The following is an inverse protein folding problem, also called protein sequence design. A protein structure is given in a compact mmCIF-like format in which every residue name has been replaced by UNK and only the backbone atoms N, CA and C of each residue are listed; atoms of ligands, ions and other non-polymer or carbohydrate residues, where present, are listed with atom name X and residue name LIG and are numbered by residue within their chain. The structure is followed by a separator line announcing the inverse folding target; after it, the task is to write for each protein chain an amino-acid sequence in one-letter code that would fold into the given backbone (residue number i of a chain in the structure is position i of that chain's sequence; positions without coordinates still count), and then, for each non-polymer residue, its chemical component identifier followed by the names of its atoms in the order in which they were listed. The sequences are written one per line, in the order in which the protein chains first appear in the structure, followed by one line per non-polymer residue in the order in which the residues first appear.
data_IF_347076643876
#
_entry.id   IF_347076643876
#
_cell.length_a   1.000
_cell.length_b   1.000
_cell.length_c   1.000
_cell.angle_alpha   90.00
_cell.angle_beta   90.00
_cell.angle_gamma   90.00
#
_symmetry.space_group_name_H-M   'P 1'
#
loop_
_entity.id
_entity.type
_entity.pdbx_description
1 polymer ?
#
# COMPACT_ATOMS: atom_id res chain seq x y z
N UNK A 1 35.64 -64.84 29.49
CA UNK A 1 35.71 -63.36 30.07
C UNK A 1 34.32 -62.99 29.24
N UNK A 2 33.67 -62.44 30.43
CA UNK A 2 32.28 -61.44 29.80
C UNK A 2 32.39 -60.38 29.17
N UNK A 3 32.35 -60.13 28.33
CA UNK A 3 32.76 -58.36 27.48
C UNK A 3 31.95 -57.68 27.76
N UNK A 4 32.34 -56.60 28.27
CA UNK A 4 31.44 -55.69 29.03
C UNK A 4 31.54 -55.00 28.11
N UNK A 5 30.35 -54.25 27.34
CA UNK A 5 29.72 -53.07 26.56
C UNK A 5 29.81 -52.09 27.33
N UNK A 6 30.30 -50.83 27.69
CA UNK A 6 30.02 -49.44 28.12
C UNK A 6 30.87 -48.23 27.33
N UNK A 7 30.20 -47.38 27.04
CA UNK A 7 30.56 -46.01 26.04
C UNK A 7 29.51 -45.04 26.65
N UNK A 8 29.97 -44.17 27.01
CA UNK A 8 29.41 -42.89 27.86
C UNK A 8 29.96 -41.82 26.76
N UNK A 9 29.47 -40.78 26.51
CA UNK A 9 29.45 -39.76 25.73
C UNK A 9 29.07 -38.11 26.46
N UNK A 10 30.13 -37.11 26.79
CA UNK A 10 29.68 -36.55 26.99
C UNK A 10 29.55 -35.43 26.06
N UNK A 11 28.02 -34.05 26.21
CA UNK A 11 27.52 -33.02 25.44
C UNK A 11 27.10 -31.92 26.52
N UNK A 12 28.22 -31.06 26.79
CA UNK A 12 27.82 -29.96 27.73
C UNK A 12 26.98 -30.44 28.96
N UNK A 13 25.94 -30.16 29.83
CA UNK A 13 25.75 -30.46 31.06
C UNK A 13 24.99 -31.65 30.91
N UNK A 14 25.09 -32.65 29.50
CA UNK A 14 24.32 -33.98 29.46
C UNK A 14 25.26 -34.69 29.35
N UNK A 15 24.70 -36.12 29.63
CA UNK A 15 26.03 -37.15 29.67
C UNK A 15 25.02 -38.42 28.94
N UNK A 16 25.11 -39.13 28.03
CA UNK A 16 24.85 -40.36 27.96
C UNK A 16 25.38 -41.12 28.19
N UNK A 17 24.99 -42.71 28.58
CA UNK A 17 25.96 -43.70 28.48
C UNK A 17 24.96 -44.72 28.39
N UNK A 18 25.26 -45.31 27.41
CA UNK A 18 25.01 -47.11 27.33
C UNK A 18 25.46 -48.11 27.32
N UNK A 19 24.82 -48.77 28.33
CA UNK A 19 25.49 -50.17 28.50
C UNK A 19 24.91 -51.50 28.10
N UNK A 20 24.90 -52.42 28.99
CA UNK A 20 23.92 -53.64 28.82
C UNK A 20 22.61 -54.05 28.62
N UNK A 21 22.56 -53.11 30.05
CA UNK A 21 21.32 -52.76 30.39
C UNK A 21 20.50 -51.83 29.88
N UNK A 22 20.40 -50.99 28.94
CA UNK A 22 20.32 -50.26 28.58
C UNK A 22 21.07 -48.34 28.64
N UNK A 23 19.76 -47.41 28.13
CA UNK A 23 20.26 -46.39 27.98
C UNK A 23 20.58 -45.67 29.34
N UNK A 24 20.86 -44.86 29.78
CA UNK A 24 21.15 -43.94 30.61
C UNK A 24 21.67 -42.38 30.32
N UNK A 25 20.34 -41.28 30.79
CA UNK A 25 20.82 -39.94 30.58
C UNK A 25 20.92 -39.61 31.44
N UNK A 26 21.67 -37.70 31.73
CA UNK A 26 21.90 -37.86 32.92
C UNK A 26 22.10 -35.94 32.77
N UNK A 27 21.70 -35.23 33.37
CA UNK A 27 21.55 -33.62 32.89
C UNK A 27 22.13 -33.31 34.44
N UNK A 28 23.38 -32.40 34.90
CA UNK A 28 23.44 -31.22 35.87
C UNK A 28 24.70 -30.22 35.71
N UNK A 29 24.38 -29.50 36.48
CA UNK A 29 25.32 -28.44 36.56
C UNK A 29 25.85 -28.15 37.88
N UNK A 30 26.96 -27.71 38.30
CA UNK A 30 27.13 -27.14 39.60
C UNK A 30 26.42 -27.29 40.85
N UNK A 31 26.57 -28.58 40.89
CA UNK A 31 26.00 -28.95 42.91
C UNK A 31 24.67 -29.72 42.59
N UNK A 32 23.80 -29.21 41.41
CA UNK A 32 22.68 -30.35 41.23
C UNK A 32 23.28 -31.44 39.92
N UNK A 33 22.48 -32.65 39.78
CA UNK A 33 22.50 -33.75 38.77
C UNK A 33 21.17 -34.66 39.03
N UNK A 34 20.78 -34.81 38.17
CA UNK A 34 19.48 -35.71 37.79
C UNK A 34 20.11 -36.71 36.42
N UNK A 35 19.74 -38.01 36.92
CA UNK A 35 19.86 -39.33 36.47
C UNK A 35 19.36 -39.95 35.91
N UNK A 36 18.71 -40.28 34.79
CA UNK A 36 17.96 -41.13 34.41
C UNK A 36 18.36 -42.68 34.02
N UNK A 37 18.21 -43.48 35.21
CA UNK A 37 18.75 -45.02 34.67
C UNK A 37 17.91 -45.63 33.69
N UNK A 38 18.83 -46.66 33.06
CA UNK A 38 18.12 -47.64 32.54
C UNK A 38 17.09 -48.94 32.96
N UNK A 39 16.87 -48.77 34.58
CA UNK A 39 16.27 -49.43 35.07
C UNK A 39 14.66 -48.38 34.98
N UNK A 40 14.59 -47.12 34.42
CA UNK A 40 13.84 -46.24 34.55
C UNK A 40 13.65 -45.39 35.94
N UNK A 41 14.56 -45.78 37.27
CA UNK A 41 14.82 -44.96 38.13
C UNK A 41 15.47 -43.74 37.71
N UNK A 42 14.95 -42.69 38.62
CA UNK A 42 15.59 -41.14 38.67
C UNK A 42 16.51 -41.11 39.89
N UNK A 43 17.61 -40.54 39.54
CA UNK A 43 18.65 -40.70 40.99
C UNK A 43 18.72 -39.32 40.83
N UNK A 44 18.40 -38.20 41.75
CA UNK A 44 18.81 -36.99 42.00
C UNK A 44 19.88 -37.26 43.24
N UNK A 45 20.71 -36.05 42.55
CA UNK A 45 22.31 -35.48 43.53
C UNK A 45 22.07 -34.34 43.76
N UNK A 46 22.51 -34.05 45.15
CA UNK A 46 22.43 -32.30 45.59
C UNK A 46 23.98 -32.39 45.87
N UNK A 47 25.14 -31.51 45.53
CA UNK A 47 26.11 -31.64 46.33
C UNK A 47 26.07 -29.75 46.74
N UNK A 48 26.55 -29.78 48.08
CA UNK A 48 26.77 -28.36 48.60
C UNK A 48 28.20 -28.08 48.47
N UNK A 49 28.47 -26.85 47.61
CA UNK A 49 29.89 -26.85 47.41
C UNK A 49 30.47 -26.14 48.62
N UNK A 50 32.01 -26.69 48.29
CA UNK A 50 32.81 -26.43 49.38
C UNK A 50 32.81 -27.16 50.72
N UNK A 51 32.07 -27.82 50.90
CA UNK A 51 31.51 -28.80 52.18
C UNK A 51 31.84 -30.33 52.23
N UNK A 52 31.98 -30.84 51.04
CA UNK A 52 32.18 -31.96 50.25
C UNK A 52 31.09 -33.11 51.00
N UNK A 53 29.41 -32.59 51.26
CA UNK A 53 28.64 -33.16 51.57
C UNK A 53 27.48 -33.08 50.45
N UNK A 54 26.94 -34.60 50.21
CA UNK A 54 26.28 -34.69 49.06
C UNK A 54 25.32 -35.63 49.63
N UNK A 55 23.96 -35.40 49.18
CA UNK A 55 22.49 -36.02 49.02
C UNK A 55 22.49 -37.04 47.88
N UNK A 56 22.32 -38.40 47.45
CA UNK A 56 21.69 -38.96 46.66
C UNK A 56 20.38 -39.61 46.92
N UNK A 57 19.16 -39.31 46.53
CA UNK A 57 18.08 -39.87 46.44
C UNK A 57 17.68 -40.69 45.11
N UNK A 58 17.28 -41.80 45.50
CA UNK A 58 16.47 -42.55 44.15
C UNK A 58 14.87 -42.23 43.99
N UNK A 59 14.62 -41.61 43.28
CA UNK A 59 13.13 -40.82 43.11
C UNK A 59 12.62 -42.20 41.82
N UNK A 60 11.86 -42.93 42.19
CA UNK A 60 10.97 -44.15 41.67
C UNK A 60 11.31 -45.43 42.13
N UNK A 61 10.82 -46.48 42.11
CA UNK A 61 10.73 -47.45 41.86
C UNK A 61 11.58 -48.69 40.36
N UNK A 62 12.14 -49.29 40.37
CA UNK A 62 12.03 -50.12 39.04
C UNK A 62 10.73 -50.48 38.94
N UNK A 63 9.90 -50.58 38.09
CA UNK A 63 8.94 -51.26 37.84
C UNK A 63 9.02 -52.29 37.54
N UNK A 64 8.70 -53.29 38.03
CA UNK A 64 8.43 -54.29 38.07
C UNK A 64 7.99 -54.69 36.85
N UNK A 65 8.27 -55.56 35.65
CA UNK A 65 8.01 -56.06 34.84
C UNK A 65 6.77 -56.54 35.15
N UNK A 66 5.99 -55.82 35.22
CA UNK A 66 4.12 -57.13 35.32
C UNK A 66 4.30 -57.30 33.75
N UNK A 67 3.99 -58.82 33.53
CA UNK A 67 3.57 -59.73 32.70
C UNK A 67 1.71 -58.73 32.54
N UNK A 68 1.92 -57.64 31.85
CA UNK A 68 0.80 -57.22 31.17
C UNK A 68 0.01 -58.20 29.79
N UNK A 69 -0.85 -59.19 30.39
CA UNK A 69 -2.06 -60.14 30.24
C UNK A 69 -1.92 -59.19 28.20
N UNK A 70 -1.23 -59.62 27.62
CA UNK A 70 -1.03 -58.85 26.02
C UNK A 70 -2.61 -59.07 25.41
N UNK A 71 -3.36 -57.90 25.80
CA UNK A 71 -4.62 -58.08 24.73
C UNK A 71 -4.01 -57.23 23.56
N UNK A 72 -3.50 -58.01 22.93
CA UNK A 72 -3.42 -57.65 21.48
C UNK A 72 -3.62 -56.82 21.05
N UNK A 73 -3.10 -55.52 20.63
CA UNK A 73 -3.39 -55.22 18.86
C UNK A 73 -1.94 -54.08 18.80
N UNK A 74 -1.03 -55.26 18.35
CA UNK A 74 -0.45 -54.53 16.33
C UNK A 74 0.44 -53.36 16.72
N UNK A 75 1.46 -53.97 17.55
CA UNK A 75 2.48 -52.92 17.69
C UNK A 75 3.44 -53.05 16.47
N UNK A 76 3.39 -53.89 15.55
CA UNK A 76 4.07 -54.31 14.48
C UNK A 76 3.56 -53.79 13.05
N UNK A 77 2.47 -53.64 12.74
CA UNK A 77 1.46 -53.22 12.15
C UNK A 77 1.53 -51.52 11.81
N UNK A 78 1.40 -51.00 12.76
CA UNK A 78 1.23 -49.21 13.08
C UNK A 78 2.81 -48.50 12.69
N UNK A 79 3.56 -49.02 12.95
CA UNK A 79 4.98 -48.77 12.31
C UNK A 79 5.35 -48.64 10.72
N UNK A 80 4.90 -49.57 10.80
CA UNK A 80 5.08 -49.78 9.03
C UNK A 80 3.68 -49.04 8.19
N UNK A 81 2.49 -48.79 8.82
CA UNK A 81 1.36 -48.02 8.31
C UNK A 81 1.95 -47.29 8.00
N UNK A 82 1.83 -46.57 9.14
CA UNK A 82 2.49 -45.06 9.62
C UNK A 82 3.75 -44.32 8.72
N UNK A 83 4.79 -45.54 7.93
CA UNK A 83 5.89 -45.32 7.19
C UNK A 83 5.26 -45.36 5.67
N UNK A 84 4.00 -45.99 5.69
CA UNK A 84 3.61 -46.15 4.06
C UNK A 84 2.83 -44.88 3.85
N UNK A 85 1.91 -44.10 4.77
CA UNK A 85 1.37 -43.03 4.14
C UNK A 85 2.22 -41.79 4.44
N UNK A 86 3.15 -41.44 5.48
CA UNK A 86 4.03 -40.42 5.03
C UNK A 86 4.36 -40.15 4.43
N UNK A 87 5.35 -41.04 3.73
CA UNK A 87 5.98 -40.92 2.61
C UNK A 87 5.60 -40.10 1.23
N UNK A 88 4.09 -40.78 0.92
CA UNK A 88 3.37 -40.11 -0.42
C UNK A 88 2.62 -38.96 0.19
N UNK A 89 2.05 -38.39 1.25
CA UNK A 89 2.08 -37.32 2.03
C UNK A 89 2.89 -36.46 2.07
N UNK A 90 4.43 -36.93 2.36
CA UNK A 90 5.54 -35.50 2.01
C UNK A 90 5.56 -35.37 0.47
N UNK A 91 5.73 -36.49 -0.56
CA UNK A 91 5.99 -36.31 -1.94
C UNK A 91 4.64 -35.52 -2.20
N UNK A 92 3.39 -35.67 -1.93
CA UNK A 92 2.38 -34.83 -2.18
C UNK A 92 2.49 -33.42 -1.65
N UNK A 93 2.90 -33.19 -0.49
CA UNK A 93 3.27 -31.49 0.16
C UNK A 93 4.31 -31.14 -0.51
N UNK A 94 5.40 -31.78 -1.23
CA UNK A 94 6.68 -31.19 -2.35
C UNK A 94 5.84 -30.86 -3.72
N UNK A 95 5.23 -32.01 -4.37
CA UNK A 95 4.65 -31.56 -5.55
C UNK A 95 3.74 -30.14 -5.46
N UNK A 96 2.85 -30.45 -4.20
CA UNK A 96 2.07 -29.07 -4.07
C UNK A 96 2.95 -27.70 -4.27
N UNK A 97 4.27 -27.75 -3.17
CA UNK A 97 4.74 -26.65 -3.19
C UNK A 97 5.40 -25.98 -4.57
N UNK A 98 5.99 -26.96 -5.17
CA UNK A 98 6.28 -26.48 -6.74
C UNK A 98 5.53 -26.25 -7.33
N UNK A 99 4.38 -26.81 -7.72
CA UNK A 99 3.01 -26.84 -8.27
C UNK A 99 3.00 -24.82 -8.08
N UNK A 100 2.86 -25.11 -6.79
CA UNK A 100 2.58 -23.85 -6.24
C UNK A 100 3.47 -21.92 -6.44
N UNK A 101 4.68 -22.91 -6.64
CA UNK A 101 5.88 -21.48 -7.05
C UNK A 101 6.13 -21.29 -8.69
N UNK A 102 5.22 -22.54 -9.95
CA UNK A 102 4.89 -22.48 -10.93
C UNK A 102 3.91 -21.54 -11.20
N UNK A 103 2.90 -21.98 -10.48
CA UNK A 103 1.81 -20.84 -10.30
C UNK A 103 2.12 -19.53 -9.85
N UNK A 104 3.04 -18.94 -9.38
CA UNK A 104 3.05 -17.62 -9.17
C UNK A 104 3.84 -17.24 -10.07
N UNK A 105 4.74 -17.92 -10.29
CA UNK A 105 5.57 -17.36 -11.89
C UNK A 105 5.02 -17.40 -13.17
N UNK A 106 3.67 -18.22 -13.22
CA UNK A 106 2.98 -17.68 -14.06
C UNK A 106 2.02 -16.30 -13.91
N UNK A 107 1.58 -16.51 -12.68
CA UNK A 107 0.91 -14.90 -12.56
C UNK A 107 1.54 -13.43 -12.42
N UNK A 108 2.67 -13.99 -11.97
CA UNK A 108 3.42 -12.89 -12.38
C UNK A 108 4.09 -12.30 -13.99
N UNK A 109 4.09 -13.26 -14.98
CA UNK A 109 3.78 -12.94 -16.06
C UNK A 109 2.68 -12.47 -16.75
N UNK A 110 1.23 -13.03 -16.18
CA UNK A 110 -0.01 -12.71 -16.56
C UNK A 110 0.10 -11.08 -16.08
N UNK A 111 0.38 -10.76 -15.13
CA UNK A 111 0.26 -9.35 -14.81
C UNK A 111 1.27 -8.38 -15.24
N UNK A 112 2.43 -8.41 -15.27
CA UNK A 112 3.42 -7.44 -16.58
C UNK A 112 2.80 -7.60 -17.66
N UNK A 113 2.61 -8.95 -18.28
CA UNK A 113 2.01 -8.67 -19.57
C UNK A 113 0.26 -7.64 -19.87
N UNK A 114 -0.59 -8.02 -18.61
CA UNK A 114 -1.42 -6.80 -18.31
C UNK A 114 -0.67 -5.68 -18.40
N UNK A 115 0.25 -4.85 -17.72
CA UNK A 115 0.92 -3.69 -17.32
C UNK A 115 1.03 -3.54 -18.48
N UNK A 116 1.83 -4.20 -19.10
CA UNK A 116 2.98 -3.51 -20.61
C UNK A 116 1.72 -3.41 -21.46
N UNK A 117 0.63 -4.61 -21.78
CA UNK A 117 -1.07 -4.15 -22.49
C UNK A 117 -1.27 -2.73 -21.90
N UNK A 118 -1.38 -2.14 -20.85
CA UNK A 118 -2.42 -0.92 -20.29
C UNK A 118 -1.21 0.36 -20.89
N UNK A 119 0.09 -0.24 -20.28
CA UNK A 119 0.86 1.39 -21.57
C UNK A 119 1.12 0.90 -22.43
N UNK A 120 1.01 0.40 -23.56
CA UNK A 120 1.03 0.11 -24.69
C UNK A 120 -0.21 0.73 -25.45
N UNK A 121 -1.28 0.40 -24.92
CA UNK A 121 -2.19 1.16 -25.23
C UNK A 121 -2.96 2.61 -24.84
N UNK A 122 -1.82 3.28 -23.57
CA UNK A 122 -2.20 4.12 -23.49
C UNK A 122 -1.05 5.25 -24.28
N UNK A 123 0.43 4.10 -25.00
CA UNK A 123 0.60 5.23 -25.56
C UNK A 123 -0.32 4.78 -27.00
N UNK A 124 -0.50 4.17 -27.51
CA UNK A 124 -1.56 4.13 -28.48
C UNK A 124 -2.26 5.40 -28.58
N UNK A 125 -2.95 5.08 -27.79
CA UNK A 125 -4.50 6.51 -27.79
C UNK A 125 -3.43 7.54 -28.07
N UNK A 126 -2.46 7.90 -27.74
CA UNK A 126 -1.72 9.37 -27.51
C UNK A 126 -1.20 9.53 -29.05
N UNK A 127 -1.49 8.28 -30.33
CA UNK A 127 -0.88 8.56 -31.53
C UNK A 127 -2.33 8.45 -32.55
N UNK A 128 -2.92 7.41 -31.99
CA UNK A 128 -4.58 7.24 -32.81
C UNK A 128 -5.01 8.76 -32.40
N UNK A 129 -5.16 9.02 -31.53
CA UNK A 129 -5.64 10.74 -31.09
C UNK A 129 -4.92 11.70 -31.80
N UNK A 130 -4.34 11.51 -32.21
CA UNK A 130 -3.33 12.17 -33.37
C UNK A 130 -3.42 12.23 -34.93
N UNK A 131 -3.69 10.82 -35.22
CA UNK A 131 -3.79 10.08 -36.40
C UNK A 131 -5.12 10.37 -37.04
N UNK A 132 -6.30 10.23 -36.12
CA UNK A 132 -7.54 10.86 -36.58
C UNK A 132 -8.24 12.32 -36.29
N UNK A 133 -7.42 13.03 -36.59
CA UNK A 133 -7.29 14.40 -36.16
C UNK A 133 -7.00 14.20 -38.04
N UNK A 134 -7.76 14.26 -38.95
CA UNK A 134 -7.41 14.34 -40.31
C UNK A 134 -7.49 16.93 -40.47
N UNK A 135 -6.29 17.05 -40.00
CA UNK A 135 -6.14 18.14 -40.36
C UNK A 135 -5.49 18.45 -41.81
N UNK A 136 -6.54 17.76 -42.46
CA UNK A 136 -6.88 18.36 -43.93
C UNK A 136 -8.52 18.76 -44.30
N UNK A 137 -9.43 18.52 -43.04
CA UNK A 137 -10.62 19.41 -43.08
C UNK A 137 -11.07 20.82 -43.20
N UNK A 138 -12.01 21.18 -43.65
CA UNK A 138 -12.42 22.85 -43.56
C UNK A 138 -12.41 23.37 -41.64
N UNK A 139 -12.32 22.76 -41.21
CA UNK A 139 -12.00 23.36 -39.52
C UNK A 139 -11.18 23.76 -39.52
N UNK A 140 -9.72 23.35 -39.68
CA UNK A 140 -8.14 23.88 -39.91
C UNK A 140 -7.96 24.94 -40.99
N UNK A 141 -8.36 24.77 -41.84
CA UNK A 141 -8.53 25.99 -42.45
C UNK A 141 -9.52 27.50 -42.21
N UNK A 142 -10.46 26.95 -41.32
CA UNK A 142 -11.42 27.95 -40.84
C UNK A 142 -10.77 28.08 -39.46
N UNK A 143 -10.28 27.28 -38.99
CA UNK A 143 -8.96 28.06 -37.71
C UNK A 143 -8.03 29.12 -38.23
N UNK A 144 -7.41 28.30 -38.84
CA UNK A 144 -6.33 29.22 -39.70
C UNK A 144 -6.40 30.39 -40.26
N UNK A 145 -7.59 30.55 -40.95
CA UNK A 145 -8.01 31.88 -41.22
C UNK A 145 -8.13 32.93 -40.39
N UNK A 146 -8.95 32.54 -39.00
CA UNK A 146 -9.47 33.22 -38.15
C UNK A 146 -8.01 33.30 -37.30
N UNK A 147 -7.28 32.79 -36.86
CA UNK A 147 -6.18 33.00 -35.87
C UNK A 147 -5.33 34.17 -36.95
N UNK A 148 -5.22 34.05 -38.97
CA UNK A 148 -4.14 34.90 -39.45
C UNK A 148 -5.37 36.12 -39.26
N UNK A 149 -6.79 36.76 -39.62
CA UNK A 149 -7.26 37.69 -39.60
C UNK A 149 -7.43 38.43 -38.28
N UNK A 150 -7.28 37.72 -37.13
CA UNK A 150 -6.52 38.23 -35.68
C UNK A 150 -5.17 38.85 -35.34
N UNK A 151 -4.59 37.80 -36.11
CA UNK A 151 -2.78 38.66 -35.77
C UNK A 151 -2.72 39.68 -36.77
N UNK A 152 -3.21 39.69 -37.73
CA UNK A 152 -3.34 41.07 -38.84
C UNK A 152 -4.29 42.34 -38.06
N UNK A 153 -5.20 42.20 -37.52
CA UNK A 153 -6.26 43.14 -36.76
C UNK A 153 -5.46 43.80 -35.64
N UNK A 154 -4.87 43.29 -35.02
CA UNK A 154 -4.44 43.56 -33.41
C UNK A 154 -2.82 43.37 -33.18
N UNK A 155 -2.30 42.79 -34.12
CA UNK A 155 -0.77 42.06 -34.00
C UNK A 155 -0.28 41.37 -32.56
N UNK A 156 -1.68 41.08 -32.22
CA UNK A 156 -1.35 40.18 -30.90
C UNK A 156 -2.21 39.17 -31.08
N UNK A 157 -2.12 37.93 -31.09
CA UNK A 157 -2.94 37.04 -31.15
C UNK A 157 -3.98 36.63 -29.63
N UNK A 158 -5.34 37.17 -29.74
CA UNK A 158 -6.20 36.84 -28.29
C UNK A 158 -6.57 35.46 -28.56
N UNK A 159 -5.72 35.09 -27.44
CA UNK A 159 -6.20 33.20 -27.09
C UNK A 159 -7.71 32.91 -26.81
N UNK A 160 -7.93 33.71 -25.98
CA UNK A 160 -9.17 33.93 -25.30
C UNK A 160 -10.30 34.32 -26.32
N UNK A 161 -9.96 34.91 -27.68
CA UNK A 161 -11.40 34.88 -28.66
C UNK A 161 -10.87 33.49 -29.53
N UNK A 162 -9.98 33.01 -29.64
CA UNK A 162 -9.66 31.95 -30.92
C UNK A 162 -9.97 30.60 -29.62
N UNK A 163 -10.15 30.93 -28.26
CA UNK A 163 -10.70 29.55 -27.48
C UNK A 163 -12.40 29.56 -27.81
N UNK A 164 -12.75 30.93 -27.79
CA UNK A 164 -14.19 30.77 -27.42
C UNK A 164 -14.55 31.18 -28.33
N UNK A 165 -14.06 31.10 -29.99
CA UNK A 165 -14.61 30.51 -31.31
C UNK A 165 -14.45 29.41 -31.57
N UNK A 166 -13.22 28.65 -31.08
CA UNK A 166 -13.16 27.02 -30.81
C UNK A 166 -14.95 26.51 -30.15
N UNK A 167 -14.79 26.77 -28.99
CA UNK A 167 -16.21 25.81 -28.62
C UNK A 167 -17.54 26.75 -29.08
N UNK A 168 -17.11 27.61 -29.29
CA UNK A 168 -18.91 28.31 -30.02
C UNK A 168 -18.91 27.37 -31.24
N UNK A 169 -18.15 27.22 -31.98
CA UNK A 169 -17.67 25.90 -32.76
C UNK A 169 -17.85 24.65 -32.52
N UNK A 170 -17.57 24.48 -31.58
CA UNK A 170 -18.08 22.61 -31.57
C UNK A 170 -18.16 22.69 -29.57
N UNK A 171 -19.44 23.16 -29.27
CA UNK A 171 -19.98 23.04 -27.98
C UNK A 171 -19.97 21.74 -27.46
N UNK A 172 -19.99 20.88 -28.20
CA UNK A 172 -19.90 19.59 -26.99
C UNK A 172 -17.82 18.99 -26.98
N UNK A 173 -17.17 19.96 -27.26
CA UNK A 173 -15.67 19.80 -26.30
C UNK A 173 -15.56 20.24 -25.55
N UNK A 174 -15.24 19.53 -24.57
CA UNK A 174 -14.48 19.88 -23.25
C UNK A 174 -13.36 20.70 -23.27
N UNK A 175 -12.92 22.07 -22.71
CA UNK A 175 -12.84 23.45 -22.58
C UNK A 175 -11.22 22.72 -22.85
N UNK A 176 -10.70 21.83 -22.04
CA UNK A 176 -9.17 21.09 -21.64
C UNK A 176 -8.50 20.67 -23.09
N UNK A 177 -9.39 20.20 -23.69
CA UNK A 177 -9.35 19.36 -25.14
C UNK A 177 -9.57 20.23 -26.26
N UNK A 178 -10.25 21.34 -25.93
CA UNK A 178 -9.75 22.54 -27.11
C UNK A 178 -8.40 23.25 -26.68
N UNK A 179 -8.27 23.59 -25.69
CA UNK A 179 -7.00 24.49 -25.33
C UNK A 179 -5.72 23.35 -25.80
N UNK A 180 -5.55 21.89 -25.52
CA UNK A 180 -4.77 21.56 -26.11
C UNK A 180 -4.78 21.40 -27.74
N UNK A 181 -5.91 21.42 -28.53
CA UNK A 181 -5.67 21.36 -29.67
C UNK A 181 -5.44 22.95 -30.22
N UNK A 182 -5.34 24.07 -29.55
CA UNK A 182 -5.32 25.37 -30.04
C UNK A 182 -3.44 25.20 -30.00
N UNK A 183 -3.38 24.77 -28.67
CA UNK A 183 -1.77 24.46 -28.30
C UNK A 183 -1.01 23.19 -29.52
N UNK A 184 -1.53 22.52 -29.83
CA UNK A 184 -1.23 21.11 -30.37
C UNK A 184 -0.72 22.27 -32.02
N UNK A 185 -1.79 22.57 -32.48
CA UNK A 185 -1.96 23.85 -33.79
C UNK A 185 -0.89 24.58 -34.02
N UNK A 186 -1.20 25.39 -32.88
CA UNK A 186 -0.20 26.61 -33.64
C UNK A 186 1.60 26.16 -32.97
N UNK A 187 1.80 24.68 -32.16
CA UNK A 187 3.17 24.35 -31.78
C UNK A 187 3.56 23.54 -33.43
N UNK A 188 2.60 23.39 -34.14
CA UNK A 188 2.98 22.15 -35.56
C UNK A 188 3.44 23.10 -36.66
N UNK A 189 2.23 24.19 -36.24
CA UNK A 189 1.70 24.86 -38.05
C UNK A 189 2.95 26.30 -37.74
N UNK A 190 2.77 27.24 -36.81
CA UNK A 190 3.47 28.56 -36.88
C UNK A 190 4.58 28.46 -35.98
N UNK A 191 5.84 28.14 -36.03
CA UNK A 191 6.78 28.05 -34.75
C UNK A 191 7.43 29.42 -34.04
N UNK A 192 6.84 30.13 -35.01
CA UNK A 192 7.08 31.52 -34.96
C UNK A 192 5.91 32.44 -33.80
N UNK A 193 4.95 31.93 -33.37
CA UNK A 193 3.74 32.40 -32.48
C UNK A 193 4.08 31.78 -31.10
N UNK A 194 4.91 31.30 -30.68
CA UNK A 194 5.29 30.50 -29.51
C UNK A 194 5.91 32.05 -28.11
N UNK A 195 6.20 32.61 -28.83
CA UNK A 195 6.63 33.71 -27.44
C UNK A 195 5.37 34.86 -27.61
N UNK A 196 4.23 34.80 -28.67
CA UNK A 196 2.87 35.42 -28.37
C UNK A 196 2.24 34.72 -27.27
N UNK A 197 2.50 33.66 -26.85
CA UNK A 197 1.12 33.03 -26.02
C UNK A 197 1.60 33.55 -25.07
N UNK A 198 1.18 34.08 -23.45
CA UNK A 198 1.36 34.60 -22.62
C UNK A 198 1.28 33.71 -21.59
N UNK A 199 2.36 34.13 -20.70
CA UNK A 199 2.89 33.07 -19.74
C UNK A 199 1.47 32.20 -19.18
N UNK A 200 0.90 33.29 -18.52
CA UNK A 200 -0.57 33.35 -17.84
C UNK A 200 -1.90 31.93 -18.44
N UNK A 201 -1.20 31.45 -19.94
CA UNK A 201 -2.13 30.29 -20.23
C UNK A 201 -2.42 29.14 -19.21
N UNK A 202 -0.89 29.03 -18.32
CA UNK A 202 -0.68 28.34 -17.57
C UNK A 202 -1.90 28.15 -16.37
N UNK A 203 -1.76 29.67 -16.18
CA UNK A 203 -2.85 30.13 -14.88
C UNK A 203 -4.09 29.94 -15.08
N UNK A 204 -4.66 30.13 -16.15
CA UNK A 204 -5.92 29.73 -16.65
C UNK A 204 -6.08 28.46 -16.31
N UNK A 205 -5.24 27.75 -16.81
CA UNK A 205 -5.58 25.96 -16.62
C UNK A 205 -5.45 25.78 -15.08
N UNK A 206 -4.59 26.23 -14.57
CA UNK A 206 -4.34 26.21 -13.03
C UNK A 206 -5.18 26.46 -12.60
N UNK A 207 -6.32 27.72 -12.42
CA UNK A 207 -7.32 28.43 -11.76
C UNK A 207 -8.76 27.05 -11.80
N UNK A 208 -8.99 26.64 -13.37
CA UNK A 208 -9.59 25.54 -13.47
C UNK A 208 -9.76 24.14 -13.39
N UNK A 209 -8.35 24.09 -12.94
CA UNK A 209 -7.90 22.53 -12.17
C UNK A 209 -8.37 22.65 -10.25
N UNK A 210 -7.98 24.34 -10.15
CA UNK A 210 -8.43 23.99 -8.38
C UNK A 210 -9.97 24.16 -8.29
N UNK A 211 -10.44 24.82 -9.30
CA UNK A 211 -12.02 24.71 -8.89
C UNK A 211 -12.22 23.45 -9.17
N UNK A 212 -11.83 22.59 -9.80
CA UNK A 212 -12.51 21.28 -9.99
C UNK A 212 -12.25 20.33 -8.65
N UNK A 213 -10.73 20.83 -8.42
CA UNK A 213 -10.22 19.71 -6.93
C UNK A 213 -11.26 20.09 -5.80
N UNK A 214 -11.80 21.24 -5.73
CA UNK A 214 -12.26 22.24 -4.34
C UNK A 214 -14.07 21.43 -4.66
N UNK A 215 -13.99 21.74 -5.84
CA UNK A 215 -16.43 21.29 -5.75
C UNK A 215 -16.22 19.90 -5.86
N UNK A 216 -15.21 18.59 -5.91
CA UNK A 216 -14.97 17.12 -5.77
C UNK A 216 -14.74 17.24 -3.88
N UNK A 217 -13.74 17.82 -3.61
CA UNK A 217 -13.53 17.61 -2.06
C UNK A 217 -14.99 17.74 -0.78
N UNK A 218 -15.63 18.94 -1.62
CA UNK A 218 -16.76 19.40 -1.35
C UNK A 218 -17.75 18.30 -1.36
N UNK A 219 -18.18 17.86 -2.21
CA UNK A 219 -18.94 16.84 -2.34
C UNK A 219 -18.90 15.32 -1.84
N UNK A 220 -17.19 15.19 -1.78
CA UNK A 220 -16.56 13.75 -1.02
C UNK A 220 -17.21 14.06 0.75
N UNK A 221 -17.40 15.09 1.01
CA UNK A 221 -17.42 15.65 2.67
C UNK A 221 -19.10 16.07 2.90
N UNK A 222 -20.10 15.69 1.47
CA UNK A 222 -21.11 15.78 1.81
C UNK A 222 -22.19 16.83 1.95
N UNK A 223 -21.04 18.70 1.80
CA UNK A 223 -20.87 19.75 1.78
C UNK A 223 -21.59 20.42 0.69
N UNK A 224 -23.52 20.63 0.85
CA UNK A 224 -23.90 21.22 -0.30
C UNK A 224 -24.66 23.15 -0.15
N UNK A 225 -23.37 23.86 -0.68
CA UNK A 225 -23.66 25.24 -0.71
C UNK A 225 -23.80 26.10 -2.13
N UNK A 226 -24.51 26.98 -2.08
CA UNK A 226 -24.95 27.32 -2.84
C UNK A 226 -24.10 28.31 -3.65
N UNK A 227 -23.22 28.27 -4.88
CA UNK A 227 -22.42 29.08 -5.32
C UNK A 227 -20.92 29.03 -4.49
N UNK A 228 -20.61 27.68 -4.58
CA UNK A 228 -19.21 27.34 -3.77
C UNK A 228 -18.60 28.15 -3.95
N UNK A 229 -18.41 28.34 -5.40
CA UNK A 229 -16.92 29.33 -6.08
C UNK A 229 -16.54 30.64 -5.52
N UNK A 230 -17.61 30.99 -5.45
CA UNK A 230 -18.01 32.77 -5.31
C UNK A 230 -18.06 32.83 -4.05
N UNK A 231 -18.54 32.50 -3.01
CA UNK A 231 -18.45 32.44 -1.81
C UNK A 231 -17.05 31.96 -1.32
N UNK A 232 -16.07 31.15 -2.05
CA UNK A 232 -14.76 30.77 -1.48
C UNK A 232 -14.05 31.85 -1.46
N UNK A 233 -13.86 32.80 -2.79
CA UNK A 233 -13.18 33.47 -2.87
C UNK A 233 -13.68 34.72 -2.04
N UNK A 234 -14.83 34.89 -2.00
CA UNK A 234 -15.41 35.54 -0.61
C UNK A 234 -15.14 35.29 0.87
N UNK A 235 -15.02 34.39 1.38
CA UNK A 235 -13.75 33.45 2.57
C UNK A 235 -12.77 34.51 2.57
N UNK A 236 -11.45 33.85 1.18
CA UNK A 236 -10.45 34.36 1.35
C UNK A 236 -10.47 36.08 1.06
N UNK A 237 -10.95 37.07 0.56
CA UNK A 237 -11.29 38.45 0.93
C UNK A 237 -11.58 38.90 2.60
N UNK A 238 -12.53 38.18 3.16
CA UNK A 238 -12.69 38.67 4.45
C UNK A 238 -12.08 37.89 5.55
N UNK A 239 -11.02 36.99 5.08
CA UNK A 239 -9.96 36.32 6.18
C UNK A 239 -8.64 37.75 6.22
N UNK A 240 -8.66 37.63 4.72
CA UNK A 240 -7.95 39.12 4.55
C UNK A 240 -8.24 40.43 5.58
N UNK A 241 -9.45 40.38 6.46
CA UNK A 241 -9.64 41.56 7.21
C UNK A 241 -9.18 41.29 8.57
N UNK A 242 -8.99 40.13 8.87
CA UNK A 242 -8.02 39.72 9.97
C UNK A 242 -9.18 38.77 11.02
N UNK A 243 -10.28 38.58 9.93
CA UNK A 243 -11.44 37.93 10.97
C UNK A 243 -10.78 36.47 11.55
N UNK A 244 -11.09 35.41 12.45
CA UNK A 244 -10.58 34.19 12.99
C UNK A 244 -11.71 33.44 12.11
N UNK A 245 -10.70 32.32 12.15
CA UNK A 245 -11.48 30.87 11.36
C UNK A 245 -12.69 30.39 11.87
N UNK A 246 -12.46 30.55 13.04
CA UNK A 246 -14.49 30.42 13.68
C UNK A 246 -15.42 31.00 13.71
N UNK A 247 -15.28 32.64 13.70
CA UNK A 247 -16.19 33.52 13.55
C UNK A 247 -16.12 33.35 12.26
N UNK A 248 -15.25 32.51 10.86
CA UNK A 248 -15.64 32.78 9.34
C UNK A 248 -17.31 31.77 9.09
N UNK A 249 -16.42 30.60 10.03
CA UNK A 249 -17.37 29.11 9.91
C UNK A 249 -18.78 29.35 10.43
N UNK A 250 -18.72 30.18 11.28
CA UNK A 250 -20.31 30.62 11.59
C UNK A 250 -20.80 31.30 11.18
N UNK A 251 -20.10 32.33 10.28
CA UNK A 251 -20.55 33.40 9.14
C UNK A 251 -21.17 32.51 7.98
N UNK A 252 -20.50 31.52 7.72
CA UNK A 252 -21.09 30.39 6.55
C UNK A 252 -21.83 29.69 7.24
N UNK A 253 -21.86 28.88 7.94
CA UNK A 253 -22.79 28.17 8.61
C UNK A 253 -24.26 28.94 8.55
N UNK A 254 -24.43 30.27 8.93
CA UNK A 254 -25.65 30.93 9.35
C UNK A 254 -25.92 31.14 7.84
N UNK A 255 -25.31 31.50 7.02
CA UNK A 255 -25.63 31.99 5.49
C UNK A 255 -26.29 31.00 4.76
N UNK A 256 -26.03 30.09 5.11
CA UNK A 256 -26.26 28.76 4.15
C UNK A 256 -27.08 27.46 4.73
N UNK A 257 -27.42 27.64 5.90
CA UNK A 257 -28.28 27.22 7.14
C UNK A 257 -28.01 25.54 7.16
N UNK A 258 -26.01 25.07 7.32
CA UNK A 258 -25.74 24.15 7.21
C UNK A 258 -25.18 23.95 8.62
N UNK A 259 -24.37 22.96 9.16
CA UNK A 259 -24.34 22.60 10.44
C UNK A 259 -22.53 23.49 10.32
N UNK A 260 -22.18 23.79 11.63
CA UNK A 260 -21.04 24.63 12.06
C UNK A 260 -19.42 23.66 11.66
N UNK A 261 -20.17 22.23 11.41
CA UNK A 261 -19.07 21.18 11.20
C UNK A 261 -18.59 21.34 9.99
N UNK A 262 -19.81 21.32 8.51
CA UNK A 262 -19.99 21.60 7.42
C UNK A 262 -18.99 22.82 7.02
N UNK A 263 -19.68 23.92 7.81
CA UNK A 263 -19.31 25.29 7.26
C UNK A 263 -17.71 25.21 7.67
N UNK A 264 -17.04 24.70 8.64
CA UNK A 264 -15.66 24.44 9.05
C UNK A 264 -14.85 24.05 7.88
N UNK A 265 -15.65 22.77 7.36
CA UNK A 265 -15.23 22.03 6.14
C UNK A 265 -15.02 23.05 4.77
N UNK A 266 -15.59 23.62 4.60
CA UNK A 266 -16.27 24.54 3.75
C UNK A 266 -14.85 25.69 3.48
N UNK A 267 -14.75 26.40 4.49
CA UNK A 267 -13.80 27.56 5.04
C UNK A 267 -12.25 26.75 4.60
N UNK A 268 -11.81 24.98 5.64
CA UNK A 268 -10.50 24.78 5.55
C UNK A 268 -10.54 24.50 4.41
N UNK A 269 -11.29 24.00 3.56
CA UNK A 269 -11.04 23.55 1.91
C UNK A 269 -10.90 24.70 1.20
N UNK A 270 -11.49 25.87 1.25
CA UNK A 270 -11.53 27.31 0.77
C UNK A 270 -9.83 27.98 0.97
N UNK A 271 -10.12 27.99 2.10
CA UNK A 271 -8.12 28.29 2.31
C UNK A 271 -7.39 27.51 1.97
N UNK A 272 -7.31 25.99 1.67
CA UNK A 272 -6.32 25.18 1.26
C UNK A 272 -6.06 25.44 -0.46
N UNK A 273 -7.58 25.82 -1.20
CA UNK A 273 -7.63 25.88 -2.86
C UNK A 273 -7.01 27.50 -3.56
N UNK A 274 -7.56 28.21 -2.31
CA UNK A 274 -7.80 30.06 -2.83
C UNK A 274 -6.91 30.97 -2.59
N UNK A 275 -6.17 30.55 -0.96
CA UNK A 275 -6.03 31.49 0.15
C UNK A 275 -4.86 30.63 0.80
N UNK A 276 -3.57 29.56 0.40
CA UNK A 276 -2.74 28.68 1.45
C UNK A 276 -2.12 29.91 2.51
N UNK A 277 -2.17 31.25 1.81
CA UNK A 277 -1.20 31.74 3.57
C UNK A 277 -1.93 31.90 4.73
N UNK A 278 -3.78 31.46 4.48
CA UNK A 278 -4.14 31.76 6.12
C UNK A 278 -3.83 30.04 6.66
N UNK A 279 -3.21 28.61 5.99
CA UNK A 279 -3.21 27.65 6.44
C UNK A 279 -2.87 27.71 7.91
N UNK A 280 -2.45 28.24 8.67
CA UNK A 280 -1.82 28.82 10.05
C UNK A 280 -2.72 28.94 10.82
N UNK A 281 -4.17 29.75 10.12
CA UNK A 281 -5.57 29.92 11.03
C UNK A 281 -6.27 28.58 11.15
N UNK A 282 -5.77 27.50 10.28
CA UNK A 282 -6.56 26.24 10.44
C UNK A 282 -5.81 25.28 11.96
N UNK A 283 -4.31 25.67 11.90
CA UNK A 283 -3.68 25.12 13.38
C UNK A 283 -3.48 25.58 14.85
N UNK A 284 -4.04 26.43 14.88
CA UNK A 284 -4.31 26.83 16.32
C UNK A 284 -5.34 26.09 17.17
N UNK A 285 -4.95 25.29 17.98
CA UNK A 285 -6.23 24.49 18.90
C UNK A 285 -6.46 25.97 19.69
N UNK A 286 -8.28 25.55 19.64
CA UNK A 286 -9.10 26.34 20.65
C UNK A 286 -8.23 27.03 22.08
N UNK A 287 -8.18 28.26 22.52
CA UNK A 287 -7.90 28.13 23.85
C UNK A 287 -9.06 28.66 25.11
#
# INVERSE_FOLDING_TARGET
MSWQYRKSKKVGPFRFTASKRGVSSSVGFGGYRVTRRADGSYQRTVRIPGTGVYNTRRIGSPRRPQSALSSGVGFGVGFMLTRLLFWPLLIIGVLLLVFAWKALLVWGLIITAIVLTRRYLRQRQRADGFADLNVSGPLAQTVCQILDASVEANGTLNIKDALNTVLDANPSLPVVEAGSYIGGIIGTYRPQYRPLVPANVGTIAEDAYRERVFLRTLAKNGVNIRQPIDQAHTVCQVLDTGVTFEQMSWRVAKLNDISPLDAARFVGTAIAAYCPQHNSLMEEPPK
#
